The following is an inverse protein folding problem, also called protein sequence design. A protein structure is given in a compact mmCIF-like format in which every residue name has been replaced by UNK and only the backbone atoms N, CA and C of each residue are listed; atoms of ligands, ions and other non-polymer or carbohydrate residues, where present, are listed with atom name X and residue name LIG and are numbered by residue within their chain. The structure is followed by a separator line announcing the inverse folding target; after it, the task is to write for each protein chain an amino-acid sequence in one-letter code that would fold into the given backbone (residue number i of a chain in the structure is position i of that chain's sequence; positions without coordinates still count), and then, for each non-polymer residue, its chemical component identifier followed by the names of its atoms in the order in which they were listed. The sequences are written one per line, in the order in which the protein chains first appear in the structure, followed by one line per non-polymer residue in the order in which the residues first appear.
data_IF_672770159850
#
_entry.id   IF_672770159850
#
_cell.length_a   1.000
_cell.length_b   1.000
_cell.length_c   1.000
_cell.angle_alpha   90.00
_cell.angle_beta   90.00
_cell.angle_gamma   90.00
#
_symmetry.space_group_name_H-M   'P 1'
#
loop_
_entity.id
_entity.type
_entity.pdbx_description
1 polymer ?
#
# COMPACT_ATOMS: atom_id res chain seq x y z
N UNK A 1 -1.64 10.61 -6.48
CA UNK A 1 -2.76 11.22 -7.80
C UNK A 1 -2.90 12.64 -6.79
N UNK A 2 -2.90 13.01 -6.09
CA UNK A 2 -3.00 14.51 -5.52
C UNK A 2 -2.95 14.22 -4.01
N UNK A 3 -3.40 15.24 -3.33
CA UNK A 3 -3.60 15.88 -1.92
C UNK A 3 -5.08 16.15 -1.63
N UNK A 4 -5.70 17.01 -2.42
CA UNK A 4 -7.11 17.48 -2.07
C UNK A 4 -7.87 17.38 -3.38
N UNK A 5 -8.83 15.91 -3.57
CA UNK A 5 -8.82 15.13 -2.83
C UNK A 5 -7.64 14.23 -2.60
N UNK A 6 -7.80 13.59 -1.55
CA UNK A 6 -6.63 12.79 -1.37
C UNK A 6 -6.89 11.32 -2.26
N UNK A 7 -5.58 11.42 -3.10
CA UNK A 7 -6.25 9.53 -4.48
C UNK A 7 -4.67 9.08 -4.18
N UNK A 8 -5.24 8.11 -4.67
CA UNK A 8 -4.07 6.97 -4.85
C UNK A 8 -3.97 5.98 -6.35
N UNK A 9 -3.10 5.82 -6.83
CA UNK A 9 -3.18 5.06 -8.15
C UNK A 9 -2.36 3.97 -8.06
N UNK A 10 -2.87 2.70 -8.50
CA UNK A 10 -1.85 1.59 -8.43
C UNK A 10 -2.41 0.58 -9.65
N UNK A 11 -1.25 0.51 -10.24
CA UNK A 11 -1.07 -0.47 -11.13
C UNK A 11 -1.63 -2.51 -11.50
N UNK A 12 -2.56 -2.73 -11.48
CA UNK A 12 -2.97 -3.79 -12.13
C UNK A 12 -2.29 -4.55 -13.44
N UNK A 13 -1.38 -5.48 -12.79
CA UNK A 13 -1.37 -6.78 -14.06
C UNK A 13 -2.74 -7.10 -14.85
N UNK A 14 -2.74 -7.41 -15.64
CA UNK A 14 -3.62 -7.76 -17.04
C UNK A 14 -4.71 -8.39 -15.91
N UNK A 15 -5.73 -8.48 -16.08
CA UNK A 15 -6.56 -9.59 -15.72
C UNK A 15 -7.32 -10.93 -16.72
N UNK A 16 -6.26 -11.04 -17.44
CA UNK A 16 -6.57 -12.66 -18.22
C UNK A 16 -6.31 -13.54 -17.17
N UNK A 17 -5.35 -13.19 -16.22
CA UNK A 17 -5.21 -14.67 -15.47
C UNK A 17 -6.53 -13.81 -13.88
N UNK A 18 -7.47 -14.63 -13.26
CA UNK A 18 -8.15 -13.90 -11.90
C UNK A 18 -7.64 -13.54 -11.35
N UNK A 19 -7.95 -12.70 -10.44
CA UNK A 19 -7.17 -11.88 -9.26
C UNK A 19 -8.16 -11.25 -8.07
N UNK A 20 -7.87 -12.27 -7.33
CA UNK A 20 -9.00 -12.18 -6.31
C UNK A 20 -8.89 -11.20 -5.17
N UNK A 21 -7.77 -10.31 -5.36
CA UNK A 21 -7.58 -8.57 -4.46
C UNK A 21 -8.36 -7.29 -5.69
N UNK A 22 -8.55 -8.37 -6.84
CA UNK A 22 -9.03 -6.63 -7.52
C UNK A 22 -10.24 -7.43 -7.70
N UNK A 23 -11.11 -8.90 -7.60
CA UNK A 23 -12.52 -9.10 -7.48
C UNK A 23 -13.06 -8.76 -6.52
N UNK A 24 -12.36 -8.86 -5.37
CA UNK A 24 -12.86 -8.24 -4.30
C UNK A 24 -13.04 -6.91 -4.22
N UNK A 25 -12.03 -6.16 -4.70
CA UNK A 25 -12.43 -4.57 -4.54
C UNK A 25 -13.72 -4.39 -5.81
N UNK A 26 -13.87 -4.87 -6.61
CA UNK A 26 -15.06 -4.56 -7.32
C UNK A 26 -16.27 -4.77 -6.75
N UNK A 27 -16.06 -6.22 -6.14
CA UNK A 27 -17.53 -6.70 -5.52
C UNK A 27 -17.95 -5.28 -4.12
N UNK A 28 -16.66 -5.20 -3.54
CA UNK A 28 -16.94 -4.56 -1.97
C UNK A 28 -16.96 -2.64 -1.99
N UNK A 29 -16.06 -2.69 -3.00
CA UNK A 29 -15.99 -0.95 -3.01
C UNK A 29 -14.86 -0.48 -2.56
N UNK A 30 -14.14 -1.09 -2.02
CA UNK A 30 -13.27 -1.05 -0.26
C UNK A 30 -11.44 -1.61 -0.75
N UNK A 31 -10.47 -1.09 -0.41
CA UNK A 31 -9.54 -2.57 -0.29
C UNK A 31 -8.47 -1.32 0.68
N UNK A 32 -7.45 -2.11 1.64
CA UNK A 32 -6.54 -1.44 2.16
C UNK A 32 -5.09 -1.39 1.56
N UNK A 33 -4.20 -0.65 2.14
CA UNK A 33 -2.76 -0.58 1.14
C UNK A 33 -2.24 -0.62 3.16
N UNK A 34 -1.09 -1.26 3.12
CA UNK A 34 -0.40 -1.99 3.99
C UNK A 34 1.33 -1.70 4.00
N UNK A 35 1.96 -0.82 4.36
CA UNK A 35 3.54 -0.64 4.70
C UNK A 35 3.72 -1.93 5.01
N UNK A 36 4.74 -2.63 4.68
CA UNK A 36 5.93 -3.84 5.12
C UNK A 36 6.76 -3.33 5.78
N UNK A 37 7.02 -3.60 7.34
CA UNK A 37 7.74 -3.87 8.25
C UNK A 37 9.09 -4.52 7.77
N UNK A 38 9.83 -4.35 7.93
CA UNK A 38 11.32 -5.35 7.60
C UNK A 38 11.03 -6.55 8.43
N UNK A 39 10.14 -6.73 9.83
CA UNK A 39 9.98 -8.12 10.27
C UNK A 39 9.26 -8.95 9.44
N UNK A 40 8.08 -8.19 8.28
CA UNK A 40 7.07 -9.02 8.11
C UNK A 40 7.84 -9.73 6.50
N UNK A 41 9.11 -9.14 6.21
CA UNK A 41 9.36 -9.10 4.99
C UNK A 41 8.92 -10.68 4.00
N UNK A 42 9.24 -11.65 4.93
CA UNK A 42 9.45 -13.00 4.26
C UNK A 42 7.61 -13.56 4.15
N UNK A 43 7.00 -12.62 5.27
CA UNK A 43 5.69 -13.34 5.14
C UNK A 43 4.46 -12.52 4.10
N UNK A 44 4.94 -11.18 3.78
CA UNK A 44 4.63 -10.38 2.83
C UNK A 44 5.11 -10.28 1.31
N UNK A 45 6.34 -11.52 1.38
CA UNK A 45 6.83 -11.84 0.21
C UNK A 45 5.62 -12.80 -0.79
N UNK A 46 5.63 -13.77 1.08
CA UNK A 46 4.92 -14.83 0.69
C UNK A 46 3.15 -14.90 0.03
N UNK A 47 2.96 -13.66 0.21
CA UNK A 47 1.86 -13.11 -0.26
C UNK A 47 1.49 -13.15 -1.39
N UNK A 48 2.76 -12.94 -2.41
CA UNK A 48 2.71 -13.28 -4.01
C UNK A 48 2.38 -14.20 -4.30
N UNK A 49 2.17 -15.64 -3.90
CA UNK A 49 1.71 -17.27 -3.75
C UNK A 49 0.73 -16.78 -4.82
N UNK A 50 0.33 -17.69 -5.70
CA UNK A 50 -1.35 -18.04 -6.30
C UNK A 50 -1.88 -19.18 -5.54
N UNK A 51 -2.44 -18.75 -4.79
CA UNK A 51 -3.39 -19.74 -3.67
C UNK A 51 -5.24 -19.89 -4.63
N UNK A 52 -6.03 -21.01 -4.06
CA UNK A 52 -7.24 -20.91 -4.67
C UNK A 52 -7.47 -19.98 -3.48
N UNK A 53 -8.94 -19.78 -4.60
CA UNK A 53 -9.97 -18.21 -3.43
C UNK A 53 -10.40 -18.64 -2.18
N UNK A 54 -10.17 -20.02 -2.34
CA UNK A 54 -10.86 -20.77 -0.78
C UNK A 54 -9.83 -20.28 0.73
N UNK A 55 -8.60 -20.05 0.03
CA UNK A 55 -7.58 -19.78 0.92
C UNK A 55 -7.11 -18.63 0.53
N UNK A 56 -7.11 -17.89 2.62
CA UNK A 56 -6.72 -16.63 2.35
C UNK A 56 -5.01 -16.41 2.70
N UNK A 57 -4.13 -15.75 2.35
CA UNK A 57 -2.90 -15.38 2.78
C UNK A 57 -2.26 -15.56 3.92
N UNK A 58 -3.49 -14.77 4.68
CA UNK A 58 -3.58 -14.79 6.13
C UNK A 58 -2.99 -16.05 6.87
N UNK A 59 -3.85 -17.32 6.05
CA UNK A 59 -3.71 -18.84 6.52
C UNK A 59 -2.32 -19.16 6.46
N UNK A 60 -1.82 -18.42 5.74
CA UNK A 60 -0.22 -19.36 4.92
C UNK A 60 1.02 -18.73 5.25
N UNK A 61 0.57 -17.67 6.04
CA UNK A 61 1.56 -16.73 6.79
C UNK A 61 1.71 -16.12 8.48
N UNK A 62 2.73 -15.59 9.16
CA UNK A 62 2.05 -15.01 10.18
C UNK A 62 1.73 -13.49 10.27
N UNK A 63 1.31 -13.13 9.59
CA UNK A 63 0.84 -12.12 9.17
C UNK A 63 -0.80 -12.14 10.09
N UNK A 64 -1.23 -11.18 10.54
CA UNK A 64 -2.19 -11.28 11.47
C UNK A 64 -3.24 -9.93 10.81
N UNK A 65 -4.22 -10.61 10.74
CA UNK A 65 -5.48 -9.73 10.51
C UNK A 65 -5.68 -8.99 11.41
N UNK A 66 -6.00 -7.59 11.50
CA UNK A 66 -6.37 -6.04 12.14
C UNK A 66 -7.92 -5.49 11.43
N UNK A 67 -9.27 -5.88 12.06
CA UNK A 67 -10.26 -5.27 11.63
C UNK A 67 -9.99 -3.56 12.60
N UNK A 68 -10.82 -3.11 11.92
CA UNK A 68 -11.01 -1.35 11.98
C UNK A 68 -12.54 -1.37 12.05
N UNK A 69 -13.27 -0.56 12.82
CA UNK A 69 -14.43 -0.13 12.71
C UNK A 69 -14.78 0.71 11.59
N UNK A 70 -16.12 0.39 11.15
CA UNK A 70 -16.75 0.44 10.45
C UNK A 70 -16.16 0.85 8.76
N UNK A 71 -14.55 -0.51 8.67
CA UNK A 71 -14.29 -0.48 7.57
C UNK A 71 -14.42 -2.00 7.20
N UNK A 72 -14.83 -2.65 5.85
CA UNK A 72 -14.87 -3.84 5.85
C UNK A 72 -13.71 -4.26 5.09
N UNK A 73 -12.90 -4.30 4.31
CA UNK A 73 -11.78 -4.65 4.03
C UNK A 73 -10.70 -5.09 5.24
N UNK A 74 -9.90 -6.20 5.23
CA UNK A 74 -9.17 -6.42 6.96
C UNK A 74 -7.78 -5.21 6.56
N UNK A 75 -6.92 -4.90 7.50
CA UNK A 75 -5.44 -4.66 7.50
C UNK A 75 -4.63 -5.59 8.30
N UNK A 76 -3.21 -5.53 7.89
CA UNK A 76 -2.15 -6.10 8.61
C UNK A 76 -2.01 -5.43 9.42
N UNK A 77 -1.97 -6.12 10.63
CA UNK A 77 -1.91 -6.15 11.77
C UNK A 77 -0.17 -5.52 12.11
N UNK A 78 -0.13 -4.17 12.93
CA UNK A 78 1.30 -3.87 12.82
C UNK A 78 2.06 -3.08 11.91
N UNK A 79 1.06 -3.10 11.09
CA UNK A 79 1.90 -2.36 9.70
C UNK A 79 2.39 -0.65 10.17
N UNK A 80 2.97 -0.24 9.81
CA UNK A 80 3.48 1.17 10.61
C UNK A 80 2.56 2.10 9.83
N UNK A 81 2.14 2.20 8.37
CA UNK A 81 0.98 3.16 8.06
C UNK A 81 0.55 1.77 7.50
N UNK A 82 -1.48 2.08 7.83
CA UNK A 82 -2.24 1.77 7.09
C UNK A 82 -3.05 2.79 6.09
N UNK A 83 -3.78 2.56 5.02
CA UNK A 83 -4.79 3.13 4.34
C UNK A 83 -5.60 2.28 3.94
N UNK A 84 -7.63 3.05 4.78
CA UNK A 84 -8.30 2.61 4.50
C UNK A 84 -8.82 3.44 2.70
N UNK A 85 -8.86 2.50 1.98
CA UNK A 85 -9.14 2.98 0.25
C UNK A 85 -10.35 2.70 -0.41
N UNK A 86 -11.07 3.57 -0.63
CA UNK A 86 -12.34 3.08 -1.55
C UNK A 86 -12.22 3.27 -2.65
N UNK A 87 -12.67 2.45 -4.06
CA UNK A 87 -12.65 2.15 -5.05
C UNK A 87 -13.25 3.49 -5.96
N UNK A 88 -12.36 3.99 -6.99
CA UNK A 88 -13.48 5.16 -7.52
C UNK A 88 -13.32 4.61 -9.13
N UNK A 89 -12.30 4.38 -10.16
CA UNK A 89 -12.04 4.29 -10.97
C UNK A 89 -11.26 3.68 -11.61
N UNK A 90 -11.62 2.79 -12.70
CA UNK A 90 -10.22 2.16 -13.55
C UNK A 90 -10.15 2.57 -14.91
N UNK A 91 -8.87 2.65 -15.41
CA UNK A 91 -8.85 3.27 -16.92
C UNK A 91 -7.66 2.05 -17.45
N UNK A 92 -8.07 1.16 -18.46
CA UNK A 92 -7.20 0.18 -19.62
C UNK A 92 -6.22 0.86 -19.88
N UNK A 93 -5.09 0.78 -19.61
CA UNK A 93 -4.08 0.84 -20.44
C UNK A 93 -3.56 0.13 -21.63
N UNK A 94 -4.02 0.29 -22.64
CA UNK A 94 -3.79 -0.32 -24.07
C UNK A 94 -2.57 -0.70 -24.50
N UNK A 95 -1.55 -0.60 -24.15
CA UNK A 95 -0.32 -0.29 -24.36
C UNK A 95 0.66 -1.89 -23.81
N UNK A 96 -0.08 -2.72 -22.68
CA UNK A 96 0.32 -3.68 -22.28
C UNK A 96 -0.50 -4.11 -21.17
N UNK A 97 -1.66 -4.08 -21.91
CA UNK A 97 -2.90 -4.52 -21.12
C UNK A 97 -3.25 -4.67 -19.96
N UNK A 98 -2.76 -3.40 -19.15
CA UNK A 98 -2.70 -3.12 -17.78
C UNK A 98 -3.61 -2.62 -17.09
N UNK A 99 -4.54 -2.32 -16.00
CA UNK A 99 -5.01 -1.83 -15.30
C UNK A 99 -4.95 -0.33 -14.26
N UNK A 100 -4.76 0.78 -14.36
CA UNK A 100 -4.69 1.42 -13.39
C UNK A 100 -5.92 2.27 -12.77
N UNK A 101 -5.80 1.82 -11.61
CA UNK A 101 -7.24 1.63 -10.19
C UNK A 101 -6.54 2.97 -9.83
N UNK A 102 -7.92 3.98 -9.69
CA UNK A 102 -7.82 5.40 -8.70
C UNK A 102 -8.50 4.99 -7.71
N UNK A 103 -8.25 4.79 -6.45
CA UNK A 103 -8.98 5.26 -5.51
C UNK A 103 -8.30 6.46 -4.11
N UNK A 104 -9.47 6.77 -3.67
CA UNK A 104 -9.46 7.95 -2.59
C UNK A 104 -8.90 6.94 -1.05
N UNK A 105 -8.05 7.59 -0.48
CA UNK A 105 -7.82 7.40 0.82
C UNK A 105 -8.91 8.28 1.99
N UNK A 106 -9.96 7.37 2.54
CA UNK A 106 -10.39 7.67 3.56
C UNK A 106 -9.99 7.71 5.05
N UNK A 107 -9.01 7.01 4.72
CA UNK A 107 -8.50 7.05 6.23
C UNK A 107 -6.84 6.88 6.32
N UNK A 108 -6.29 7.58 7.11
CA UNK A 108 -4.52 6.86 7.32
C UNK A 108 -4.20 6.93 8.64
N UNK A 109 -3.76 5.84 8.67
CA UNK A 109 -3.33 5.15 10.23
C UNK A 109 -1.86 5.31 10.35
N UNK A 110 -0.84 6.06 10.92
CA UNK A 110 0.27 5.92 10.79
C UNK A 110 0.81 5.69 12.63
N UNK A 111 1.82 5.05 12.96
CA UNK A 111 2.60 5.04 14.46
C UNK A 111 3.53 6.38 14.53
N UNK A 112 2.94 6.56 16.05
CA UNK A 112 3.27 7.87 16.56
C UNK A 112 4.70 7.86 16.46
N UNK A 113 5.55 6.87 16.21
CA UNK A 113 6.98 6.87 16.51
C UNK A 113 7.72 7.62 14.98
N UNK A 114 6.92 7.46 13.94
CA UNK A 114 7.17 7.43 12.65
C UNK A 114 6.74 9.01 12.03
N UNK A 115 5.60 9.27 12.76
CA UNK A 115 5.35 11.13 12.69
C UNK A 115 5.61 12.16 13.13
N UNK A 116 6.28 12.96 12.70
CA UNK A 116 7.18 14.21 13.17
C UNK A 116 6.09 15.06 13.51
N UNK A 117 6.60 16.23 14.22
CA UNK A 117 5.73 17.16 14.63
C UNK A 117 5.14 17.94 14.06
N UNK A 118 6.03 18.43 12.47
CA UNK A 118 5.54 18.91 11.11
C UNK A 118 4.71 18.17 10.02
N UNK A 119 3.80 16.87 10.82
CA UNK A 119 3.46 15.54 10.30
C UNK A 119 4.27 15.35 9.34
N UNK A 120 5.60 15.46 9.12
CA UNK A 120 6.03 14.57 7.85
C UNK A 120 6.05 13.16 8.67
N UNK A 121 6.08 12.39 7.59
CA UNK A 121 6.32 10.83 8.30
C UNK A 121 7.86 10.42 7.52
N UNK A 122 8.67 9.86 8.59
CA UNK A 122 10.17 9.50 8.32
C UNK A 122 9.92 7.70 8.26
N UNK A 123 9.95 7.55 7.45
CA UNK A 123 9.75 6.18 6.64
C UNK A 123 10.74 5.24 7.26
N UNK A 124 11.96 6.04 7.47
CA UNK A 124 13.49 5.07 7.93
C UNK A 124 13.14 4.46 9.70
N UNK A 125 12.44 5.62 10.22
CA UNK A 125 12.17 5.14 11.77
C UNK A 125 11.38 3.95 11.98
N UNK A 126 10.26 3.73 10.96
CA UNK A 126 9.09 2.84 10.83
C UNK A 126 9.94 1.54 10.63
N UNK A 127 10.71 1.11 10.15
CA UNK A 127 11.48 -0.19 9.23
C UNK A 127 10.67 -0.16 8.04
N UNK A 128 10.01 0.86 6.99
CA UNK A 128 9.00 0.43 6.31
C UNK A 128 10.11 0.18 5.16
N UNK A 129 9.44 -1.13 4.71
CA UNK A 129 10.35 -1.48 3.43
C UNK A 129 10.04 -0.86 1.95
N UNK A 130 11.35 -0.60 1.12
CA UNK A 130 11.19 -0.52 -0.14
C UNK A 130 11.04 -1.86 -1.35
N UNK A 131 10.60 -1.96 -2.17
CA UNK A 131 10.39 -3.24 -2.93
C UNK A 131 11.49 -2.32 -4.28
N UNK A 132 12.27 -4.04 -4.95
CA UNK A 132 13.16 -3.40 -5.72
C UNK A 132 12.84 -4.45 -6.89
N UNK A 133 12.35 -4.67 -7.91
CA UNK A 133 11.51 -5.66 -8.81
C UNK A 133 10.77 -5.83 -8.25
N UNK A 134 10.80 -7.91 -7.84
CA UNK A 134 9.80 -8.73 -7.56
C UNK A 134 10.09 -8.82 -6.34
N UNK A 135 11.39 -9.37 -6.18
CA UNK A 135 12.12 -10.16 -4.63
C UNK A 135 13.19 -9.71 -4.26
N UNK A 136 13.41 -8.09 -4.39
CA UNK A 136 14.25 -7.12 -3.51
C UNK A 136 13.93 -6.82 -2.79
N UNK A 137 14.55 -6.56 -1.18
CA UNK A 137 13.62 -5.96 -0.38
C UNK A 137 14.87 -5.34 0.33
N UNK A 138 14.33 -3.73 0.57
CA UNK A 138 15.60 -3.10 1.42
C UNK A 138 15.13 -1.74 2.07
N UNK A 139 15.68 -1.72 3.52
CA UNK A 139 14.94 -0.31 4.37
C UNK A 139 15.84 0.83 3.62
N UNK A 140 14.75 2.13 3.10
CA UNK A 140 15.74 3.31 2.85
C UNK A 140 16.37 3.79 4.19
N UNK A 141 16.77 4.63 3.89
CA UNK A 141 17.79 5.42 4.75
C UNK A 141 17.64 6.87 4.70
N UNK A 142 17.02 7.72 5.17
CA UNK A 142 16.96 9.01 5.23
C UNK A 142 18.41 10.03 4.95
N UNK A 143 18.77 10.50 4.09
CA UNK A 143 19.51 10.82 3.73
C UNK A 143 19.68 12.55 4.08
N UNK A 144 18.77 13.08 3.72
CA UNK A 144 18.86 14.79 4.34
C UNK A 144 17.48 14.93 3.79
N UNK A 145 16.93 16.31 4.49
CA UNK A 145 15.74 16.46 4.56
C UNK A 145 15.99 18.22 4.04
N UNK A 146 15.61 18.62 3.11
CA UNK A 146 15.83 20.09 2.07
C UNK A 146 14.53 21.15 2.64
N UNK A 147 14.27 22.32 2.47
CA UNK A 147 13.36 23.11 2.43
C UNK A 147 13.19 23.24 1.41
N UNK A 148 11.70 24.03 0.80
CA UNK A 148 11.33 23.87 -0.18
C UNK A 148 12.55 24.80 -1.60
N UNK A 149 12.54 23.83 -2.47
CA UNK A 149 13.48 24.97 -3.25
C UNK A 149 13.03 25.84 -4.08
N UNK A 150 13.78 27.08 -3.89
CA UNK A 150 13.34 28.43 -4.77
C UNK A 150 14.27 28.87 -5.63
N UNK A 151 14.15 29.38 -6.75
CA UNK A 151 15.04 29.85 -7.71
C UNK A 151 16.39 30.43 -6.56
N UNK A 152 17.56 30.46 -6.94
CA UNK A 152 18.65 30.72 -6.26
C UNK A 152 18.67 32.74 -6.96
N UNK A 153 19.19 33.78 -6.15
CA UNK A 153 19.41 34.78 -6.47
C UNK A 153 20.27 35.13 -7.44
N UNK A 154 20.64 35.44 -8.78
CA UNK A 154 21.72 35.52 -9.43
C UNK A 154 22.68 36.69 -8.72
#
# INVERSE_FOLDING_TARGET
LGSNPALIGMILRPTTVPRHTYANMKATGVFTLNAIHESQIEDAHHTSASYPESISEFDKTQLKVERKKNFLAPFVKDSPIQMACKYLNEYHIKENDTLLIVGSIEDLYVKDSILLEDGWIQLDLGGIVTINGLDGYAIPKLQERFPYARPKDE
#
